data_IF_115957923920
#
_entry.id   IF_115957923920
#
_cell.length_a   1.000
_cell.length_b   1.000
_cell.length_c   1.000
_cell.angle_alpha   90.00
_cell.angle_beta   90.00
_cell.angle_gamma   90.00
#
_symmetry.space_group_name_H-M   'P 1'
#
loop_
_entity.id
_entity.type
_entity.pdbx_description
1 polymer ?
#
# COMPACT_ATOMS: atom_id res chain seq x y z
N UNK A 1 -21.51 -10.29 -1.62
CA UNK A 1 -20.70 -9.23 -0.97
C UNK A 1 -19.23 -10.48 -0.69
N UNK A 2 -19.93 -12.00 -0.47
CA UNK A 2 -18.82 -12.04 0.36
C UNK A 2 -17.49 -12.54 -1.35
N UNK A 3 -17.67 -12.39 -2.27
CA UNK A 3 -16.38 -12.53 -3.50
C UNK A 3 -15.68 -11.00 -3.73
N UNK A 4 -16.63 -10.19 -3.18
CA UNK A 4 -16.07 -8.79 -3.33
C UNK A 4 -14.71 -8.83 -2.10
N UNK A 5 -15.21 -9.22 -0.79
CA UNK A 5 -14.55 -9.24 -0.06
C UNK A 5 -13.41 -10.00 -0.14
N UNK A 6 -13.56 -11.23 -0.83
CA UNK A 6 -11.86 -11.89 -0.99
C UNK A 6 -11.65 -11.13 -1.90
N UNK A 7 -11.66 -10.35 -3.19
CA UNK A 7 -11.03 -9.16 -4.26
C UNK A 7 -10.45 -8.66 -3.24
N UNK A 8 -11.13 -7.81 -2.38
CA UNK A 8 -10.12 -6.60 -1.60
C UNK A 8 -9.50 -7.27 -0.62
N UNK A 9 -9.58 -8.40 -0.09
CA UNK A 9 -8.65 -9.00 0.56
C UNK A 9 -7.13 -9.62 -0.06
N UNK A 10 -7.29 -9.86 -1.33
CA UNK A 10 -6.34 -10.19 -1.78
C UNK A 10 -5.50 -8.93 -2.52
N UNK A 11 -5.89 -8.06 -2.83
CA UNK A 11 -5.54 -6.53 -3.44
C UNK A 11 -4.84 -6.04 -1.95
N UNK A 12 -5.17 -6.18 -1.06
CA UNK A 12 -4.73 -5.98 0.07
C UNK A 12 -3.14 -6.67 0.60
N UNK A 13 -3.22 -8.24 0.26
CA UNK A 13 -2.19 -8.80 0.32
C UNK A 13 -0.98 -8.36 -0.45
N UNK A 14 -1.59 -7.99 -1.96
CA UNK A 14 -0.58 -7.97 -3.11
C UNK A 14 -0.31 -6.13 -3.03
N UNK A 15 -0.58 -4.84 -2.45
CA UNK A 15 -0.11 -4.15 -2.13
C UNK A 15 0.68 -3.69 -0.97
N UNK A 16 0.19 -5.01 -0.14
CA UNK A 16 1.45 -5.44 1.33
C UNK A 16 2.76 -5.83 0.43
N UNK A 17 2.74 -6.44 0.01
CA UNK A 17 4.09 -7.04 -0.90
C UNK A 17 4.70 -5.93 -1.56
N UNK A 18 4.09 -5.23 -2.07
CA UNK A 18 4.37 -3.70 -3.53
C UNK A 18 5.18 -2.67 -2.23
N UNK A 19 4.44 -2.74 -1.17
CA UNK A 19 5.24 -1.91 0.20
C UNK A 19 6.41 -2.52 0.62
N UNK A 20 6.53 -3.69 0.96
CA UNK A 20 7.70 -4.29 1.40
C UNK A 20 8.57 -4.26 -0.02
N UNK A 21 8.59 -4.34 -0.78
CA UNK A 21 9.24 -4.21 -1.90
C UNK A 21 10.49 -2.63 -2.45
N UNK A 22 9.05 -1.55 -2.35
CA UNK A 22 9.27 -0.09 -2.08
C UNK A 22 10.42 -0.14 -0.96
N UNK A 23 10.21 -0.59 0.47
CA UNK A 23 11.18 -0.39 1.69
C UNK A 23 12.32 -1.07 1.04
N UNK A 24 12.66 -2.14 0.46
CA UNK A 24 14.16 -2.87 0.14
C UNK A 24 14.69 -1.97 -0.80
N UNK A 25 14.26 -1.21 -1.64
CA UNK A 25 14.72 -0.29 -2.63
C UNK A 25 14.92 1.44 -2.17
N UNK A 26 15.05 1.26 -0.87
CA UNK A 26 15.86 2.43 -0.26
C UNK A 26 17.38 2.22 0.27
N UNK A 27 18.06 3.31 -0.56
CA UNK A 27 19.17 3.41 0.06
C UNK A 27 19.71 4.15 1.05
N UNK A 28 19.87 2.84 2.32
CA UNK A 28 19.88 2.98 3.58
C UNK A 28 21.37 3.87 4.11
N UNK A 29 22.13 3.89 2.55
CA UNK A 29 23.85 4.65 2.60
C UNK A 29 23.19 6.38 2.29
N UNK A 30 22.78 6.69 1.96
CA UNK A 30 22.42 8.08 1.73
C UNK A 30 20.45 8.31 1.80
N UNK A 31 19.57 8.80 2.95
CA UNK A 31 18.38 8.79 3.54
C UNK A 31 17.64 9.76 2.93
N UNK A 32 18.19 10.60 2.24
CA UNK A 32 17.79 11.92 1.56
C UNK A 32 16.85 11.74 0.27
N UNK A 33 15.80 12.49 0.68
CA UNK A 33 14.68 12.71 0.03
C UNK A 33 15.37 12.68 -2.01
N UNK A 34 15.90 12.93 -1.99
CA UNK A 34 16.76 12.93 -3.56
C UNK A 34 16.88 12.07 -3.69
N UNK A 35 18.16 11.37 -3.38
CA UNK A 35 18.07 9.80 -3.91
C UNK A 35 16.96 8.55 -3.64
N UNK A 36 16.37 9.03 -2.87
CA UNK A 36 15.16 8.16 -2.36
C UNK A 36 13.72 8.67 -2.82
N UNK A 37 13.74 9.55 -3.74
CA UNK A 37 12.26 10.52 -4.15
C UNK A 37 11.38 8.85 -4.61
N UNK A 38 11.61 7.79 -5.48
CA UNK A 38 11.04 7.18 -6.34
C UNK A 38 10.59 6.29 -4.77
N UNK A 39 11.64 5.29 -4.16
CA UNK A 39 10.97 4.73 -2.67
C UNK A 39 9.82 5.21 -2.10
N UNK A 40 10.37 6.64 -1.61
CA UNK A 40 9.77 7.34 -0.85
C UNK A 40 8.00 7.52 -1.07
N UNK A 41 8.22 8.19 -2.50
CA UNK A 41 6.57 8.50 -3.47
C UNK A 41 6.23 7.13 -3.31
N UNK A 42 7.07 5.49 -3.94
CA UNK A 42 6.10 4.49 -3.51
C UNK A 42 5.53 3.97 -2.34
N UNK A 43 6.06 4.03 -1.07
CA UNK A 43 5.57 4.02 0.13
C UNK A 43 4.47 4.59 0.22
N UNK A 44 4.71 6.01 0.24
CA UNK A 44 3.85 6.86 0.58
C UNK A 44 2.34 6.22 -0.33
N UNK A 45 2.12 6.37 -1.68
CA UNK A 45 1.41 5.72 -2.46
C UNK A 45 0.53 4.47 -2.31
N UNK A 46 1.76 3.73 -1.52
CA UNK A 46 1.03 2.47 -1.36
C UNK A 46 0.34 2.03 0.18
N UNK A 47 0.91 2.97 1.11
CA UNK A 47 0.18 3.25 2.31
C UNK A 47 -1.12 3.96 2.16
N UNK A 48 -1.09 4.86 1.40
CA UNK A 48 -2.40 5.42 1.14
C UNK A 48 -3.80 5.12 0.45
N UNK A 49 -3.33 4.01 -1.22
CA UNK A 49 -3.90 2.96 -1.41
C UNK A 49 -4.50 2.27 -0.41
N UNK A 50 -3.37 1.52 0.50
CA UNK A 50 -4.17 -0.01 1.37
C UNK A 50 -4.98 1.28 2.97
N UNK A 51 -4.71 2.68 3.05
CA UNK A 51 -5.95 3.06 3.83
C UNK A 51 -7.05 3.29 3.09
N UNK A 52 -7.35 3.50 2.11
CA UNK A 52 -8.44 3.90 0.45
C UNK A 52 -8.71 2.58 0.94
N UNK A 53 -8.23 1.22 0.92
CA UNK A 53 -9.37 0.52 0.67
C UNK A 53 -9.46 -0.34 1.77
N UNK A 54 -9.08 0.13 2.98
CA UNK A 54 -10.00 -0.37 4.30
C UNK A 54 -11.19 0.47 4.54
N UNK A 55 -10.92 1.55 4.11
CA UNK A 55 -12.15 2.91 4.32
C UNK A 55 -13.03 2.02 3.82
N UNK A 56 -12.96 1.92 2.12
CA UNK A 56 -13.86 1.66 1.21
C UNK A 56 -14.86 0.08 1.75
N UNK A 57 -13.84 -0.62 2.33
CA UNK A 57 -14.37 -2.36 3.60
C UNK A 57 -15.47 -2.25 3.94
N UNK A 58 -14.80 -1.13 5.01
CA UNK A 58 -15.67 -0.65 6.09
C UNK A 58 -16.95 -0.20 5.87
N UNK A 59 -17.00 1.19 4.92
CA UNK A 59 -18.18 1.67 4.41
C UNK A 59 -19.04 0.83 3.80
N UNK A 60 -18.79 -0.25 3.11
CA UNK A 60 -19.37 -1.36 2.48
C UNK A 60 -20.29 -2.22 3.95
N UNK A 61 -19.48 -2.60 4.69
CA UNK A 61 -19.97 -3.57 6.32
C UNK A 61 -21.06 -2.43 6.25
N UNK A 62 -20.60 -1.25 6.79
CA UNK A 62 -22.23 -0.30 7.24
C UNK A 62 -22.95 -0.20 6.36
N UNK A 63 -23.49 -0.75 5.14
CA UNK A 63 -24.70 -0.28 4.50
C UNK A 63 -25.16 -2.46 4.12
#
# INVERSE_FOLDING_TARGET
MRKIKTVFNILSIIFGIILIFWFTQINYSDISFKENSSAYLGILSMAMISIALQMIIRGIKLK
#
